data_IF_610958735499
#
_entry.id   IF_610958735499
#
_cell.length_a   1.000
_cell.length_b   1.000
_cell.length_c   1.000
_cell.angle_alpha   90.00
_cell.angle_beta   90.00
_cell.angle_gamma   90.00
#
_symmetry.space_group_name_H-M   'P 1'
#
loop_
_entity.id
_entity.type
_entity.pdbx_description
1 polymer ?
#
# COMPACT_ATOMS: atom_id res chain seq x y z
N UNK A 1 -10.39 5.34 20.89
CA UNK A 1 -10.61 3.96 21.28
C UNK A 1 -9.62 3.45 21.96
N UNK A 2 -9.23 2.35 22.83
CA UNK A 2 -8.33 1.77 23.64
C UNK A 2 -7.54 1.19 22.47
N UNK A 3 -6.16 0.63 22.83
CA UNK A 3 -5.34 0.02 21.74
C UNK A 3 -5.96 -1.15 21.50
N UNK A 4 -6.60 -2.24 22.44
CA UNK A 4 -7.10 -3.37 22.10
C UNK A 4 -8.47 -3.29 21.08
N UNK A 5 -9.38 -2.35 21.31
CA UNK A 5 -10.70 -1.64 20.20
C UNK A 5 -10.11 -1.96 19.05
N UNK A 6 -8.90 -0.87 18.85
CA UNK A 6 -8.74 -0.63 17.46
C UNK A 6 -7.96 -1.73 17.19
N UNK A 7 -7.43 -2.74 17.65
CA UNK A 7 -6.56 -4.13 17.14
C UNK A 7 -7.96 -4.79 16.74
N UNK A 8 -9.31 -5.22 17.77
CA UNK A 8 -10.60 -6.14 17.23
C UNK A 8 -10.93 -5.14 16.07
N UNK A 9 -11.13 -3.86 16.14
CA UNK A 9 -11.59 -3.16 15.08
C UNK A 9 -11.23 -3.41 13.25
N UNK A 10 -9.97 -3.07 13.20
CA UNK A 10 -9.02 -3.61 12.40
C UNK A 10 -9.97 -4.48 11.12
N UNK A 11 -9.78 -4.03 10.22
CA UNK A 11 -10.77 -5.35 8.92
C UNK A 11 -9.99 -4.33 7.77
N UNK A 12 -10.19 -5.46 6.50
CA UNK A 12 -10.21 -5.31 5.20
C UNK A 12 -11.43 -4.75 4.68
N UNK A 13 -11.04 -2.96 4.60
CA UNK A 13 -12.47 -2.24 4.17
C UNK A 13 -11.70 -2.47 2.41
N UNK A 14 -12.66 -2.85 1.50
CA UNK A 14 -12.58 -3.24 -0.12
C UNK A 14 -13.37 -1.53 -0.70
N UNK A 15 -12.44 -1.19 -1.73
CA UNK A 15 -12.86 0.26 -2.45
C UNK A 15 -14.42 0.08 -3.35
N UNK A 16 -14.86 -1.01 -2.99
CA UNK A 16 -16.48 -1.01 -3.22
C UNK A 16 -17.09 -0.04 -1.84
N UNK A 17 -16.64 -0.71 -0.72
CA UNK A 17 -17.30 -0.02 0.79
C UNK A 17 -16.92 1.17 0.78
N UNK A 18 -16.05 2.35 0.06
CA UNK A 18 -15.85 3.27 0.13
C UNK A 18 -16.80 4.18 0.13
N UNK A 19 -16.72 5.62 0.49
CA UNK A 19 -17.22 6.48 0.29
C UNK A 19 -16.88 7.71 -0.48
N UNK A 20 -17.34 8.72 -1.04
CA UNK A 20 -16.70 9.43 -1.73
C UNK A 20 -15.66 11.01 -1.12
N UNK A 21 -15.88 10.44 0.24
CA UNK A 21 -14.63 11.49 0.75
C UNK A 21 -13.80 11.12 0.57
N UNK A 22 -12.88 12.98 0.66
CA UNK A 22 -10.98 12.55 0.11
C UNK A 22 -10.15 12.38 1.90
N UNK A 23 -8.93 11.60 1.78
CA UNK A 23 -8.37 11.43 3.30
C UNK A 23 -7.91 12.87 3.41
N UNK A 24 -8.10 13.53 4.38
CA UNK A 24 -6.90 14.57 4.65
C UNK A 24 -6.05 14.12 4.79
N UNK A 25 -4.93 15.39 4.32
CA UNK A 25 -3.33 15.44 3.98
C UNK A 25 -2.87 15.14 5.65
N UNK A 26 -3.60 15.62 6.77
CA UNK A 26 -2.94 15.47 7.80
C UNK A 26 -3.14 14.00 8.31
N UNK A 27 -3.89 13.34 8.41
CA UNK A 27 -4.31 11.96 8.34
C UNK A 27 -3.13 11.15 7.72
N UNK A 28 -3.36 11.50 6.53
CA UNK A 28 -2.45 10.60 5.76
C UNK A 28 -0.89 10.55 6.07
N UNK A 29 -0.62 11.79 6.40
CA UNK A 29 0.68 12.13 7.46
C UNK A 29 1.15 10.81 8.71
N UNK A 30 0.05 10.92 9.58
CA UNK A 30 -0.53 10.33 10.60
C UNK A 30 0.00 9.02 10.33
N UNK A 31 -1.16 8.20 8.97
CA UNK A 31 -0.69 6.68 8.85
C UNK A 31 0.95 6.59 8.34
N UNK A 32 1.50 7.52 7.79
CA UNK A 32 2.72 7.22 7.11
C UNK A 32 3.81 7.53 8.38
N UNK A 33 3.50 8.46 9.17
CA UNK A 33 4.60 8.41 10.33
C UNK A 33 4.33 7.08 11.12
N UNK A 34 2.77 6.59 11.60
CA UNK A 34 3.05 5.25 12.41
C UNK A 34 4.08 4.07 11.86
N UNK A 35 4.56 4.08 10.55
CA UNK A 35 5.40 3.46 10.11
C UNK A 35 6.82 3.13 10.75
N UNK A 36 7.14 4.76 11.27
CA UNK A 36 8.20 4.41 11.58
C UNK A 36 8.78 4.30 12.66
N UNK A 37 7.61 3.84 13.73
CA UNK A 37 7.59 3.33 15.15
C UNK A 37 7.61 1.55 15.10
N UNK A 38 7.52 0.78 13.81
CA UNK A 38 7.82 0.04 13.58
C UNK A 38 9.07 -0.99 14.46
N UNK A 39 9.09 -2.35 14.76
CA UNK A 39 10.75 -2.22 15.48
C UNK A 39 11.29 -2.68 14.17
N UNK A 40 12.70 -2.96 13.78
CA UNK A 40 13.93 -3.16 13.39
C UNK A 40 14.79 -3.50 13.75
N UNK A 41 15.58 -4.79 13.12
CA UNK A 41 16.52 -5.24 13.45
C UNK A 41 18.13 -4.04 13.71
N UNK A 42 19.07 -3.51 13.73
CA UNK A 42 20.21 -2.92 13.66
C UNK A 42 19.30 -1.70 13.08
N UNK A 43 18.52 -1.30 13.04
CA UNK A 43 17.65 0.38 12.68
C UNK A 43 18.03 0.18 11.22
N UNK A 44 17.73 -0.54 10.61
CA UNK A 44 17.82 -0.72 9.21
C UNK A 44 16.64 0.17 8.39
N UNK A 45 15.53 0.11 9.09
CA UNK A 45 14.28 0.95 8.70
C UNK A 45 13.95 0.65 7.19
N UNK A 46 13.95 -0.23 6.59
CA UNK A 46 13.74 -1.09 5.11
C UNK A 46 12.62 -0.49 4.45
N UNK A 47 11.45 -0.11 5.21
CA UNK A 47 10.27 0.90 4.69
C UNK A 47 10.57 1.69 3.66
N UNK A 48 9.73 1.63 2.48
CA UNK A 48 9.90 2.77 1.37
C UNK A 48 8.70 2.79 1.16
N UNK A 49 8.12 4.02 0.95
CA UNK A 49 6.39 4.01 0.58
C UNK A 49 6.19 4.98 -0.53
N UNK A 50 6.06 4.88 -1.47
CA UNK A 50 5.64 5.94 -2.61
C UNK A 50 4.12 5.89 -2.55
N UNK A 51 3.33 7.25 -2.31
CA UNK A 51 2.11 7.67 -2.13
C UNK A 51 1.52 8.48 -3.39
N UNK A 52 0.28 7.77 -4.02
CA UNK A 52 -0.32 8.15 -5.27
C UNK A 52 -1.52 9.34 -5.08
N UNK A 53 -1.58 10.31 -5.22
CA UNK A 53 -2.82 10.61 -5.63
C UNK A 53 -4.01 11.14 -6.61
N UNK A 54 -4.50 11.56 -6.83
CA UNK A 54 -5.27 12.36 -7.56
C UNK A 54 -4.77 12.03 -9.19
N UNK A 55 -4.28 12.67 -9.61
CA UNK A 55 -4.10 12.26 -11.10
C UNK A 55 -3.29 11.01 -10.95
N UNK A 56 -1.90 10.80 -10.68
CA UNK A 56 -0.98 9.85 -10.19
C UNK A 56 -1.56 8.69 -10.07
N UNK A 57 -2.03 8.52 -8.88
CA UNK A 57 -3.36 7.37 -9.02
C UNK A 57 -3.77 7.11 -10.01
N UNK A 58 -4.75 8.16 -10.69
CA UNK A 58 -5.30 7.39 -11.87
C UNK A 58 -4.98 6.55 -13.22
N UNK A 59 -3.71 7.46 -13.09
CA UNK A 59 -2.94 7.17 -14.62
C UNK A 59 -2.07 5.27 -13.64
N UNK A 60 -2.08 5.34 -12.45
CA UNK A 60 -1.42 3.84 -12.10
C UNK A 60 -2.37 3.13 -12.10
N UNK A 61 -3.93 3.71 -11.43
CA UNK A 61 -4.78 2.26 -12.29
C UNK A 61 -4.79 2.47 -13.76
N UNK A 62 -5.23 2.81 -14.77
CA UNK A 62 -4.69 2.66 -16.09
C UNK A 62 -3.99 1.88 -16.23
N UNK A 63 -2.51 2.09 -15.80
CA UNK A 63 -1.40 1.54 -15.97
C UNK A 63 -1.80 -0.36 -15.61
N UNK A 64 -2.03 -0.56 -14.49
CA UNK A 64 -2.45 -1.80 -13.89
C UNK A 64 -3.29 -2.50 -14.87
N UNK A 65 -4.35 -2.05 -15.23
CA UNK A 65 -5.47 -2.04 -16.29
C UNK A 65 -4.87 -2.74 -17.72
N UNK A 66 -3.98 -1.84 -18.23
CA UNK A 66 -3.61 -2.37 -19.59
C UNK A 66 -2.42 -3.32 -18.87
N UNK A 67 -1.89 -3.52 -18.22
CA UNK A 67 -0.95 -4.46 -17.67
C UNK A 67 -1.42 -5.62 -17.70
N UNK A 68 -2.84 -5.88 -17.00
CA UNK A 68 -3.99 -7.03 -16.54
C UNK A 68 -3.72 -7.48 -18.47
N UNK A 69 -4.70 -6.58 -18.86
CA UNK A 69 -5.01 -6.73 -20.69
C UNK A 69 -3.90 -7.25 -21.36
N UNK A 70 -2.56 -6.82 -21.28
CA UNK A 70 -1.72 -7.52 -22.16
C UNK A 70 -0.78 -8.78 -21.49
N UNK A 71 -0.99 -8.89 -20.54
CA UNK A 71 -0.55 -9.96 -19.50
C UNK A 71 -1.57 -11.38 -18.70
N UNK A 72 -2.69 -11.01 -19.22
CA UNK A 72 -3.31 -12.35 -19.38
C UNK A 72 -3.80 -13.29 -20.41
N UNK A 73 -3.68 -14.50 -20.30
CA UNK A 73 -3.99 -15.36 -21.17
C UNK A 73 -5.60 -15.70 -21.51
N UNK A 74 -6.30 -15.01 -20.44
CA UNK A 74 -7.65 -14.98 -20.05
C UNK A 74 -8.39 -13.78 -19.83
N UNK A 75 -8.56 -12.58 -21.21
CA UNK A 75 -9.33 -11.52 -20.78
C UNK A 75 -10.60 -11.53 -20.63
N UNK A 76 -11.02 -10.53 -19.38
CA UNK A 76 -12.23 -10.53 -18.43
C UNK A 76 -12.58 -9.06 -18.58
N UNK A 77 -13.35 -8.28 -19.34
CA UNK A 77 -13.97 -7.26 -19.09
C UNK A 77 -13.84 -6.26 -18.10
N UNK A 78 -14.67 -7.18 -17.19
CA UNK A 78 -15.13 -7.41 -15.98
C UNK A 78 -13.74 -6.82 -15.06
N UNK A 79 -13.16 -7.61 -15.07
CA UNK A 79 -11.66 -7.37 -14.55
C UNK A 79 -10.90 -6.30 -15.10
N UNK A 80 -10.75 -5.97 -16.17
CA UNK A 80 -9.94 -4.65 -16.53
C UNK A 80 -10.93 -3.41 -15.82
N UNK A 81 -11.94 -3.39 -16.08
CA UNK A 81 -12.96 -2.21 -15.19
C UNK A 81 -12.44 -2.03 -14.23
N UNK A 82 -12.63 -3.35 -13.43
CA UNK A 82 -12.36 -3.56 -12.25
C UNK A 82 -11.33 -3.12 -11.56
N UNK A 83 -9.76 -3.29 -11.85
CA UNK A 83 -8.67 -3.15 -11.72
C UNK A 83 -8.72 -1.70 -11.45
N UNK A 84 -9.47 -1.12 -12.80
CA UNK A 84 -9.25 0.90 -13.00
C UNK A 84 -10.21 1.22 -11.51
N UNK A 85 -11.41 0.71 -11.69
CA UNK A 85 -12.27 1.19 -10.53
C UNK A 85 -11.94 0.76 -9.03
N UNK A 86 -11.14 0.29 -8.95
CA UNK A 86 -10.39 0.03 -7.27
C UNK A 86 -9.65 0.86 -6.99
N UNK A 87 -8.92 1.53 -7.72
CA UNK A 87 -8.15 2.61 -7.47
C UNK A 87 -8.86 4.06 -7.64
N UNK A 88 -9.17 3.64 -8.75
CA UNK A 88 -10.41 5.44 -8.60
C UNK A 88 -10.69 5.73 -7.46
N UNK A 89 -11.79 4.77 -7.11
CA UNK A 89 -12.52 4.92 -5.72
C UNK A 89 -11.53 4.79 -4.49
N UNK A 90 -10.47 4.83 -4.39
CA UNK A 90 -9.69 4.85 -3.10
C UNK A 90 -9.28 6.38 -3.43
N UNK A 91 -8.87 6.91 -2.09
CA UNK A 91 -8.44 8.87 -2.25
C UNK A 91 -6.98 8.83 -2.37
N UNK A 92 -6.13 7.75 -1.97
CA UNK A 92 -5.01 7.61 -1.99
C UNK A 92 -4.57 5.90 -2.51
N UNK A 93 -3.21 5.45 -3.16
CA UNK A 93 -2.79 4.31 -2.92
C UNK A 93 -0.96 4.37 -2.37
N UNK A 94 -0.51 3.80 -1.40
CA UNK A 94 0.45 3.58 -1.02
C UNK A 94 1.73 1.96 -1.51
N UNK A 95 2.36 2.68 -2.54
CA UNK A 95 3.18 1.47 -2.87
C UNK A 95 4.22 1.19 -2.02
N UNK A 96 4.01 -0.27 -1.37
CA UNK A 96 4.90 -0.69 -0.22
C UNK A 96 5.85 -1.16 -0.83
N UNK A 97 7.24 -0.49 -0.44
CA UNK A 97 8.48 -1.08 -1.33
C UNK A 97 9.84 -1.18 0.23
N UNK A 98 10.76 -2.10 -0.33
CA UNK A 98 11.38 -2.03 0.95
C UNK A 98 13.12 -2.16 -0.28
N UNK A 99 13.38 -1.39 0.86
CA UNK A 99 14.76 -1.17 0.45
C UNK A 99 16.26 -2.00 1.28
N UNK A 100 17.07 -2.68 0.81
CA UNK A 100 17.91 -3.82 1.64
C UNK A 100 18.72 -3.06 1.74
N UNK A 101 19.21 -3.30 3.56
CA UNK A 101 20.28 -2.61 3.87
C UNK A 101 21.59 -3.45 2.92
N UNK A 102 22.24 -2.32 2.36
CA UNK A 102 23.27 -2.28 1.48
C UNK A 102 24.69 -2.88 1.94
N UNK A 103 24.37 -3.17 3.32
CA UNK A 103 25.62 -4.34 4.13
C UNK A 103 25.43 -5.91 4.31
N UNK A 104 23.55 -6.10 3.73
CA UNK A 104 23.29 -7.21 4.19
C UNK A 104 23.50 -7.41 5.68
N UNK A 105 23.40 -6.88 6.39
CA UNK A 105 23.79 -7.33 8.02
C UNK A 105 22.79 -8.16 8.83
N UNK A 106 21.99 -7.88 8.52
CA UNK A 106 20.54 -8.78 8.85
C UNK A 106 19.93 -9.76 7.32
N UNK A 107 19.36 -10.91 7.69
CA UNK A 107 18.89 -11.25 6.73
C UNK A 107 17.46 -10.86 6.10
N UNK A 108 17.01 -11.14 4.95
CA UNK A 108 16.14 -10.57 4.05
C UNK A 108 14.71 -10.57 4.96
N UNK A 109 14.41 -12.10 5.45
CA UNK A 109 13.46 -12.27 6.28
C UNK A 109 13.00 -11.34 6.95
N UNK A 110 14.14 -10.86 7.93
CA UNK A 110 13.81 -10.05 9.17
C UNK A 110 13.44 -8.39 8.70
N UNK A 111 13.76 -8.03 7.35
CA UNK A 111 13.47 -6.62 6.82
C UNK A 111 11.90 -6.40 6.20
N UNK A 112 11.62 -7.75 5.50
CA UNK A 112 10.31 -7.90 5.11
C UNK A 112 9.37 -8.14 6.40
N UNK A 113 9.73 -8.54 7.69
CA UNK A 113 8.94 -8.91 9.02
C UNK A 113 8.88 -7.56 8.90
N UNK A 114 10.14 -6.25 9.52
CA UNK A 114 9.93 -5.10 10.14
C UNK A 114 9.12 -4.06 8.73
N UNK A 115 8.81 -4.57 7.53
CA UNK A 115 7.83 -3.88 6.74
C UNK A 115 6.55 -4.15 6.86
N UNK A 116 6.87 -5.44 7.14
CA UNK A 116 4.90 -5.68 7.31
C UNK A 116 4.23 -5.60 9.04
N UNK A 117 4.74 -5.12 9.77
CA UNK A 117 4.86 -4.50 10.79
C UNK A 117 4.90 -2.96 10.85
N UNK A 118 5.21 -2.33 9.87
CA UNK A 118 5.32 -0.84 9.93
C UNK A 118 4.02 -0.76 8.93
N UNK A 119 3.56 -1.80 8.17
CA UNK A 119 2.24 -1.57 7.19
C UNK A 119 1.25 -1.70 8.30
N UNK A 120 1.26 -2.77 9.27
CA UNK A 120 0.55 -3.14 10.59
C UNK A 120 0.09 -1.92 11.25
N UNK A 121 1.18 -1.08 12.08
CA UNK A 121 0.98 0.39 12.42
C UNK A 121 0.51 1.59 11.68
N UNK A 122 0.54 1.48 10.06
CA UNK A 122 -0.33 2.22 9.18
C UNK A 122 -1.71 1.78 9.35
N UNK A 123 -1.99 0.56 9.35
CA UNK A 123 -3.61 -0.34 8.83
C UNK A 123 -4.22 -0.20 10.48
N UNK A 124 -3.37 -0.14 11.54
CA UNK A 124 -3.77 -0.07 13.18
C UNK A 124 -4.27 2.04 13.15
N UNK A 125 -3.62 2.58 12.43
CA UNK A 125 -3.60 3.75 12.55
C UNK A 125 -5.09 4.47 11.42
N UNK A 126 -5.36 4.21 10.84
CA UNK A 126 -6.31 4.12 9.72
C UNK A 126 -7.43 3.77 10.15
N UNK A 127 -7.37 2.58 10.65
CA UNK A 127 -8.63 2.63 11.84
C UNK A 127 -8.57 3.43 12.99
N UNK A 128 -8.21 3.83 13.77
CA UNK A 128 -8.24 5.03 14.34
C UNK A 128 -8.92 6.09 13.78
N UNK A 129 -8.25 6.14 12.90
CA UNK A 129 -8.77 7.46 11.85
C UNK A 129 -10.10 7.43 11.59
N UNK A 130 -10.79 6.30 11.40
CA UNK A 130 -11.69 5.71 10.50
C UNK A 130 -11.68 5.88 9.41
N UNK A 131 -10.53 5.41 8.64
CA UNK A 131 -10.15 5.54 7.27
C UNK A 131 -9.95 4.03 7.11
N UNK A 132 -11.26 3.27 5.93
CA UNK A 132 -11.10 2.31 5.39
C UNK A 132 -9.88 1.91 4.67
N UNK A 133 -8.99 0.63 4.77
CA UNK A 133 -8.25 0.46 4.11
C UNK A 133 -7.91 -1.49 4.21
N UNK A 134 -7.15 -1.97 2.75
CA UNK A 134 -6.98 -2.92 2.78
C UNK A 134 -5.42 -2.81 2.43
N UNK A 135 -4.75 -4.04 2.53
CA UNK A 135 -3.49 -4.25 1.64
C UNK A 135 -3.61 -5.56 0.20
N UNK A 136 -3.13 -5.17 -0.45
CA UNK A 136 -3.48 -5.86 -2.16
C UNK A 136 -2.05 -6.49 -2.69
N UNK A 137 -1.94 -7.42 -2.61
CA UNK A 137 -0.90 -8.05 -3.50
C UNK A 137 -1.29 -8.39 -4.97
N UNK A 138 -1.56 -8.14 -5.97
CA UNK A 138 -1.91 -8.54 -7.06
C UNK A 138 -1.37 -8.94 -7.79
N UNK A 139 -1.14 -9.98 -8.44
CA UNK A 139 0.87 -10.82 -9.70
C UNK A 139 0.33 -9.15 -10.47
N UNK A 140 -0.15 -8.08 -10.70
CA UNK A 140 0.36 -7.02 -10.91
C UNK A 140 1.29 -6.11 -10.49
N UNK A 141 1.79 -6.42 -9.14
CA UNK A 141 2.65 -5.80 -8.39
C UNK A 141 3.91 -5.74 -9.37
N UNK A 142 4.20 -7.03 -9.84
CA UNK A 142 5.86 -7.33 -10.75
C UNK A 142 5.92 -6.37 -11.56
N UNK A 143 4.96 -5.69 -12.39
CA UNK A 143 5.07 -4.67 -13.04
C UNK A 143 5.45 -3.31 -12.69
N UNK A 144 4.61 -2.83 -11.51
CA UNK A 144 5.03 -1.60 -10.79
C UNK A 144 6.33 -1.02 -11.22
N UNK A 145 7.34 -1.59 -10.86
CA UNK A 145 8.53 -0.81 -11.35
C UNK A 145 8.84 -0.53 -13.02
N UNK A 146 7.76 -0.81 -13.71
CA UNK A 146 8.05 0.23 -14.99
C UNK A 146 6.77 1.15 -14.77
N UNK A 147 6.24 1.67 -14.22
CA UNK A 147 5.38 2.77 -13.53
C UNK A 147 5.99 3.58 -12.63
N UNK A 148 7.03 3.34 -11.68
CA UNK A 148 7.99 3.83 -10.50
C UNK A 148 9.22 3.52 -10.65
N UNK A 149 10.23 4.71 -11.09
CA UNK A 149 11.29 4.43 -10.82
C UNK A 149 11.58 4.10 -9.46
N UNK A 150 12.92 2.58 -9.22
CA UNK A 150 12.97 2.21 -8.09
C UNK A 150 14.70 2.36 -7.98
N UNK A 151 14.83 2.42 -6.72
CA UNK A 151 16.56 2.71 -6.73
C UNK A 151 16.67 1.42 -6.49
N UNK A 152 17.93 1.12 -7.22
CA UNK A 152 18.84 -0.28 -6.67
C UNK A 152 18.79 -0.76 -4.79
N UNK A 153 18.26 -1.80 -4.78
CA UNK A 153 19.14 -1.93 -3.27
C UNK A 153 17.68 -3.13 -2.93
#
# INVERSE_FOLDING_TARGET
>A
MRLFEIIEARRSIFPKQYNDRNIKNEDLKLILKAANFAPTHKKTEPWRFKVLQNFHKNEFGKFLSEKYKTTTNKFSKYKFENTYNNIKRSSAVILICMQRDPLNSIPEWEEIASVSMAVQNMWLMSTELNIGSYWSSSKLINYVHEFIKLKEG
#
